data_IF_354743368694
#
_entry.id   IF_354743368694
#
_cell.length_a   1.000
_cell.length_b   1.000
_cell.length_c   1.000
_cell.angle_alpha   90.00
_cell.angle_beta   90.00
_cell.angle_gamma   90.00
#
_symmetry.space_group_name_H-M   'P 1'
#
loop_
_entity.id
_entity.type
_entity.pdbx_description
1 polymer ?
#
# COMPACT_ATOMS: atom_id res chain seq x y z
N UNK A 1 -23.19 33.32 -38.90
CA UNK A 1 -22.75 31.55 -38.65
C UNK A 1 -21.56 31.57 -39.80
N UNK A 2 -20.33 31.35 -39.37
CA UNK A 2 -19.01 31.25 -40.17
C UNK A 2 -18.97 29.74 -40.86
N UNK A 3 -19.47 29.89 -41.86
CA UNK A 3 -19.45 28.23 -42.68
C UNK A 3 -17.48 28.00 -42.77
N UNK A 4 -17.02 27.43 -42.33
CA UNK A 4 -15.86 27.01 -42.88
C UNK A 4 -15.98 25.74 -44.13
N UNK A 5 -15.49 26.06 -45.27
CA UNK A 5 -15.55 25.14 -46.52
C UNK A 5 -15.19 24.31 -46.01
N UNK A 6 -15.14 22.87 -45.74
CA UNK A 6 -15.12 21.52 -45.96
C UNK A 6 -13.41 21.31 -46.93
N UNK A 7 -12.61 21.75 -46.94
CA UNK A 7 -11.77 21.15 -47.83
C UNK A 7 -11.88 20.23 -48.12
N UNK A 8 -12.17 19.30 -49.05
CA UNK A 8 -11.46 18.13 -49.45
C UNK A 8 -10.28 18.06 -49.53
N UNK A 9 -9.50 16.67 -49.43
CA UNK A 9 -8.08 16.52 -49.65
C UNK A 9 -8.16 16.78 -50.97
N UNK A 10 -8.93 15.89 -51.61
CA UNK A 10 -8.87 16.12 -53.47
C UNK A 10 -8.45 17.77 -53.77
N UNK A 11 -8.84 18.57 -53.47
CA UNK A 11 -8.94 20.27 -53.63
C UNK A 11 -7.41 20.71 -53.26
N UNK A 12 -6.80 19.94 -52.50
CA UNK A 12 -5.43 20.59 -51.98
C UNK A 12 -4.03 20.55 -53.18
N UNK A 13 -3.31 21.68 -52.94
CA UNK A 13 -1.87 21.24 -54.18
C UNK A 13 -1.39 20.51 -53.38
N UNK A 14 -0.31 19.97 -54.07
CA UNK A 14 0.53 18.55 -53.76
C UNK A 14 1.34 18.76 -52.90
N UNK A 15 2.06 19.78 -52.60
CA UNK A 15 2.89 20.37 -51.37
C UNK A 15 1.92 20.53 -50.22
N UNK A 16 1.07 20.77 -49.91
CA UNK A 16 0.35 20.80 -48.79
C UNK A 16 -0.37 19.12 -48.34
N UNK A 17 -0.45 18.65 -49.52
CA UNK A 17 -1.10 17.11 -49.22
C UNK A 17 0.66 16.29 -48.86
N UNK A 18 1.71 16.47 -48.98
CA UNK A 18 2.75 16.44 -48.98
C UNK A 18 3.11 16.89 -47.27
N UNK A 19 2.82 17.98 -46.88
CA UNK A 19 2.85 18.60 -45.60
C UNK A 19 2.09 18.05 -44.09
N UNK A 20 0.96 17.70 -45.06
CA UNK A 20 0.39 16.89 -43.88
C UNK A 20 0.24 15.91 -43.74
N UNK A 21 0.59 14.76 -44.77
CA UNK A 21 1.10 13.49 -44.87
C UNK A 21 2.37 13.39 -43.84
N UNK A 22 3.65 14.19 -44.09
CA UNK A 22 4.52 14.79 -43.49
C UNK A 22 3.92 14.98 -41.69
N UNK A 23 3.40 15.90 -41.49
CA UNK A 23 2.63 16.24 -39.97
C UNK A 23 1.80 14.82 -39.34
N UNK A 24 1.07 13.96 -40.16
CA UNK A 24 0.52 13.08 -39.61
C UNK A 24 1.36 12.00 -39.62
N UNK A 25 2.24 11.45 -40.20
CA UNK A 25 3.53 10.79 -40.08
C UNK A 25 3.80 10.92 -38.32
N UNK A 26 4.17 12.43 -38.45
CA UNK A 26 4.86 12.76 -36.81
C UNK A 26 4.44 12.42 -36.06
N UNK A 27 2.78 12.77 -36.05
CA UNK A 27 1.93 12.77 -35.38
C UNK A 27 1.48 11.17 -34.68
N UNK A 28 1.71 10.15 -35.82
CA UNK A 28 1.57 9.07 -35.75
C UNK A 28 2.86 8.27 -35.19
N UNK A 29 4.14 8.80 -35.29
CA UNK A 29 5.38 8.35 -34.54
C UNK A 29 5.30 8.60 -32.98
N UNK A 30 4.98 10.05 -32.94
CA UNK A 30 4.93 10.74 -31.27
C UNK A 30 4.12 9.58 -30.86
N UNK A 31 2.58 8.84 -31.26
CA UNK A 31 1.72 8.46 -30.47
C UNK A 31 2.17 7.20 -30.05
N UNK A 32 3.17 6.52 -30.79
CA UNK A 32 4.08 4.97 -31.12
C UNK A 32 4.46 5.70 -29.74
N UNK A 33 5.75 6.84 -30.02
CA UNK A 33 6.87 6.30 -28.43
C UNK A 33 5.74 6.65 -27.55
N UNK A 34 5.02 7.65 -26.93
CA UNK A 34 4.26 7.81 -26.39
C UNK A 34 3.29 6.56 -25.61
N UNK A 35 3.32 5.62 -26.41
CA UNK A 35 2.18 4.20 -26.44
C UNK A 35 3.18 2.99 -25.57
N UNK A 36 5.06 3.04 -26.34
CA UNK A 36 5.76 2.50 -25.77
C UNK A 36 6.22 3.54 -24.28
N UNK A 37 6.29 4.01 -24.22
CA UNK A 37 6.83 4.67 -22.62
C UNK A 37 5.56 5.00 -21.76
N UNK A 38 4.57 4.85 -22.29
CA UNK A 38 3.54 4.08 -21.49
C UNK A 38 3.46 2.87 -21.04
N UNK A 39 3.62 1.75 -22.01
CA UNK A 39 3.81 0.39 -21.71
C UNK A 39 4.97 0.27 -20.73
N UNK A 40 6.32 1.25 -20.55
CA UNK A 40 7.60 0.93 -19.85
C UNK A 40 6.94 0.95 -18.20
N UNK A 41 5.93 2.36 -18.15
CA UNK A 41 5.55 2.70 -17.01
C UNK A 41 4.62 1.99 -16.41
N UNK A 42 4.09 1.11 -17.00
CA UNK A 42 2.98 0.41 -16.13
C UNK A 42 3.72 -1.18 -15.79
N UNK A 43 4.45 -1.59 -16.68
CA UNK A 43 5.43 -2.70 -16.48
C UNK A 43 6.30 -2.15 -14.97
N UNK A 44 7.06 -0.78 -14.89
CA UNK A 44 7.63 -0.33 -13.60
C UNK A 44 6.50 -0.22 -12.54
N UNK A 45 5.19 0.02 -12.68
CA UNK A 45 4.00 0.10 -11.59
C UNK A 45 3.81 -1.56 -11.15
N UNK A 46 3.59 -2.27 -12.04
CA UNK A 46 3.50 -3.71 -11.78
C UNK A 46 4.50 -3.93 -10.91
N UNK A 47 5.59 -4.08 -11.33
CA UNK A 47 6.59 -4.30 -10.68
C UNK A 47 7.06 -3.65 -9.07
N UNK A 48 6.84 -2.90 -9.20
CA UNK A 48 6.84 -2.02 -7.74
C UNK A 48 5.93 -2.32 -6.81
N UNK A 49 4.63 -2.55 -7.58
CA UNK A 49 3.22 -3.07 -6.64
C UNK A 49 3.87 -4.61 -6.37
N UNK A 50 4.23 -5.16 -6.90
CA UNK A 50 4.32 -7.00 -6.89
C UNK A 50 5.89 -6.78 -5.92
N UNK A 51 6.59 -5.79 -5.81
CA UNK A 51 7.62 -6.07 -4.39
C UNK A 51 7.53 -5.46 -3.55
N UNK A 52 6.24 -4.72 -3.58
CA UNK A 52 5.82 -4.02 -2.02
C UNK A 52 4.86 -5.33 -1.45
N UNK A 53 4.19 -5.97 -2.68
CA UNK A 53 3.27 -7.28 -1.92
C UNK A 53 4.35 -8.36 -1.06
N UNK A 54 5.47 -7.92 -1.44
CA UNK A 54 6.44 -9.25 -1.14
C UNK A 54 6.83 -8.63 0.19
N UNK A 55 7.36 -7.89 0.40
CA UNK A 55 8.11 -6.94 1.39
C UNK A 55 6.58 -6.83 2.49
N UNK A 56 5.71 -6.45 2.42
CA UNK A 56 4.27 -6.87 3.20
C UNK A 56 3.80 -8.43 3.98
N UNK A 57 4.28 -9.23 2.93
CA UNK A 57 3.72 -11.03 3.46
C UNK A 57 5.26 -11.20 3.68
N UNK A 58 6.76 -10.03 4.28
CA UNK A 58 7.67 -10.81 4.92
C UNK A 58 7.12 -10.49 6.27
N UNK A 59 6.55 -9.50 6.40
CA UNK A 59 5.69 -9.11 8.24
C UNK A 59 5.03 -10.33 8.60
N UNK A 60 3.74 -10.70 7.85
CA UNK A 60 2.98 -11.93 7.82
C UNK A 60 3.99 -13.50 8.51
N UNK A 61 4.84 -13.49 7.81
CA UNK A 61 5.90 -14.66 7.42
C UNK A 61 6.48 -14.68 8.73
N UNK A 62 7.13 -13.75 9.69
CA UNK A 62 7.55 -13.37 10.82
C UNK A 62 6.74 -13.77 11.56
N UNK A 63 5.60 -12.90 11.51
CA UNK A 63 4.47 -13.21 12.49
C UNK A 63 4.04 -15.12 13.09
N UNK A 64 3.78 -15.19 11.80
CA UNK A 64 3.45 -16.95 11.94
C UNK A 64 4.44 -18.13 12.25
N UNK A 65 5.77 -17.32 12.52
CA UNK A 65 6.81 -18.34 13.16
C UNK A 65 6.84 -18.13 14.63
N UNK A 66 6.72 -16.89 14.54
CA UNK A 66 6.63 -16.37 16.21
C UNK A 66 5.99 -16.91 16.70
N UNK A 67 4.64 -17.13 16.24
CA UNK A 67 3.24 -17.55 16.64
C UNK A 67 3.50 -19.14 16.86
N UNK A 68 4.27 -19.79 16.47
CA UNK A 68 4.80 -20.90 16.35
C UNK A 68 5.76 -21.07 17.20
N UNK A 69 6.09 -20.49 18.27
CA UNK A 69 6.72 -20.00 19.16
C UNK A 69 8.28 -20.36 18.99
N UNK A 70 8.67 -19.40 17.59
CA UNK A 70 10.12 -18.85 17.34
C UNK A 70 10.42 -18.10 17.92
N UNK A 71 11.67 -17.64 18.88
CA UNK A 71 12.01 -16.32 18.78
C UNK A 71 12.01 -15.46 17.42
N UNK A 72 12.08 -14.61 18.38
CA UNK A 72 12.31 -12.81 17.08
C UNK A 72 13.75 -13.52 16.02
N UNK A 73 14.02 -13.62 16.44
CA UNK A 73 15.64 -13.27 16.05
C UNK A 73 16.25 -14.65 14.54
N UNK A 74 15.69 -15.57 15.38
CA UNK A 74 15.06 -17.18 14.65
C UNK A 74 14.43 -16.76 13.26
N UNK A 75 13.16 -16.39 13.59
CA UNK A 75 11.83 -16.17 12.82
C UNK A 75 12.20 -14.93 11.64
N UNK A 76 13.26 -14.24 12.19
CA UNK A 76 13.69 -13.16 11.34
C UNK A 76 14.65 -13.85 10.13
N UNK A 77 15.91 -14.49 11.06
CA UNK A 77 16.68 -15.02 10.16
C UNK A 77 15.99 -16.28 8.83
N UNK A 78 15.40 -16.57 8.97
CA UNK A 78 14.55 -17.89 8.50
C UNK A 78 13.50 -17.33 8.00
N UNK A 79 13.46 -16.06 7.59
CA UNK A 79 12.69 -15.53 6.56
C UNK A 79 13.41 -14.65 5.68
N UNK A 80 14.66 -14.13 6.02
CA UNK A 80 15.54 -13.86 4.73
C UNK A 80 16.13 -14.68 4.27
N UNK A 81 16.39 -16.19 4.88
CA UNK A 81 17.00 -16.99 3.97
C UNK A 81 15.95 -17.63 3.29
N UNK A 82 14.41 -17.46 3.29
CA UNK A 82 13.31 -17.93 2.79
C UNK A 82 13.13 -17.10 1.37
N UNK A 83 13.37 -15.80 1.79
CA UNK A 83 13.51 -14.43 0.68
C UNK A 83 14.30 -14.51 -0.22
N UNK A 84 13.82 -13.64 -1.25
CA UNK A 84 15.12 -13.65 -2.46
C UNK A 84 15.02 -11.61 -2.26
N UNK A 85 14.90 -11.45 -1.00
CA UNK A 85 14.63 -9.69 -0.70
C UNK A 85 15.83 -9.57 0.30
N UNK A 86 16.71 -8.14 0.12
CA UNK A 86 17.80 -7.50 1.35
C UNK A 86 16.76 -7.71 2.63
N UNK A 87 17.94 -8.41 3.45
CA UNK A 87 17.91 -8.48 4.92
C UNK A 87 17.51 -6.76 5.62
N UNK A 88 18.18 -6.19 5.01
CA UNK A 88 18.22 -4.57 5.82
C UNK A 88 16.15 -3.86 5.63
N UNK A 89 16.01 -4.24 4.05
CA UNK A 89 15.08 -4.13 3.67
C UNK A 89 13.53 -4.97 4.88
N UNK A 90 13.65 -6.24 4.99
CA UNK A 90 13.03 -6.66 6.08
C UNK A 90 12.92 -6.31 7.40
N UNK A 91 14.12 -6.07 8.17
CA UNK A 91 14.04 -5.73 9.29
C UNK A 91 13.97 -3.91 9.53
N UNK A 92 14.27 -3.26 7.97
CA UNK A 92 13.03 -2.13 8.29
C UNK A 92 11.70 -2.24 8.38
N UNK A 93 11.03 -2.47 7.56
CA UNK A 93 10.11 -3.06 7.73
C UNK A 93 9.47 -4.25 8.85
N UNK A 94 10.06 -4.46 9.22
CA UNK A 94 9.82 -5.31 10.48
C UNK A 94 9.67 -4.45 11.68
N UNK A 95 10.60 -3.37 12.07
CA UNK A 95 10.89 -2.50 12.66
C UNK A 95 9.34 -1.54 12.80
N UNK A 96 9.75 -0.98 11.59
CA UNK A 96 8.09 -0.26 11.52
C UNK A 96 6.77 -0.45 11.64
N UNK A 97 6.45 -2.14 11.34
CA UNK A 97 5.65 -2.94 11.49
C UNK A 97 5.08 -2.95 13.59
N UNK A 98 6.40 -3.25 13.85
CA UNK A 98 6.31 -3.00 15.53
C UNK A 98 6.13 -1.39 15.97
N UNK A 99 6.73 -0.72 15.83
CA UNK A 99 5.91 0.99 15.43
C UNK A 99 4.44 1.13 15.66
N UNK A 100 3.96 0.75 13.77
CA UNK A 100 2.68 0.68 13.93
C UNK A 100 1.96 -0.22 14.87
N UNK A 101 0.81 0.73 15.47
CA UNK A 101 -0.10 0.07 15.57
C UNK A 101 -1.37 -0.32 14.96
N UNK A 102 -1.74 -1.51 14.00
CA UNK A 102 -1.87 -1.66 12.67
C UNK A 102 -3.50 -1.71 13.07
N UNK A 103 -4.28 -1.14 12.47
CA UNK A 103 -6.20 -0.64 12.18
C UNK A 103 -6.54 -1.67 13.41
N UNK A 104 -6.00 -2.72 12.63
CA UNK A 104 -6.97 -4.02 12.78
C UNK A 104 -6.68 -4.32 14.36
N UNK A 105 -4.87 -4.17 15.03
CA UNK A 105 -4.61 -4.16 16.29
C UNK A 105 -5.09 -3.63 17.30
N UNK A 106 -5.46 -2.05 16.73
CA UNK A 106 -6.02 -1.01 17.93
C UNK A 106 -7.48 -1.45 17.88
N UNK A 107 -7.82 -2.10 16.76
CA UNK A 107 -9.98 -2.81 16.69
C UNK A 107 -10.19 -4.25 17.99
N UNK A 108 -8.92 -4.83 17.91
CA UNK A 108 -9.05 -6.12 18.46
C UNK A 108 -8.60 -5.82 19.90
N UNK A 109 -7.15 -4.73 19.70
CA UNK A 109 -7.02 -4.48 21.54
C UNK A 109 -8.41 -3.78 21.81
N UNK A 110 -9.06 -2.69 21.31
CA UNK A 110 -9.85 -1.93 21.67
C UNK A 110 -10.98 -3.24 22.56
N UNK A 111 -11.37 -3.47 21.30
CA UNK A 111 -12.45 -5.26 21.92
C UNK A 111 -12.03 -5.60 22.93
N UNK A 112 -10.77 -6.38 23.72
CA UNK A 112 -10.40 -6.90 24.26
C UNK A 112 -10.34 -5.96 25.70
N UNK A 113 -10.20 -4.66 25.68
CA UNK A 113 -10.45 -3.93 26.43
C UNK A 113 -12.07 -3.49 27.12
N UNK A 114 -12.46 -3.35 26.15
CA UNK A 114 -14.19 -3.83 26.04
C UNK A 114 -14.76 -5.00 27.17
N UNK A 115 -14.22 -5.56 26.36
CA UNK A 115 -14.54 -7.46 27.07
C UNK A 115 -14.57 -7.84 28.63
N UNK A 116 -13.31 -6.94 28.75
CA UNK A 116 -13.19 -6.84 30.53
C UNK A 116 -13.49 -6.08 30.73
N UNK A 117 -14.06 -4.73 30.48
CA UNK A 117 -14.54 -3.86 31.19
C UNK A 117 -16.34 -4.15 31.27
N UNK A 118 -16.43 -5.05 30.13
CA UNK A 118 -17.82 -5.78 30.42
C UNK A 118 -18.00 -6.95 31.69
N UNK A 119 -16.94 -7.94 31.49
CA UNK A 119 -16.51 -8.71 33.13
C UNK A 119 -16.65 -7.65 34.46
N UNK A 120 -16.75 -6.53 34.29
CA UNK A 120 -16.49 -5.69 35.74
C UNK A 120 -15.24 -5.33 36.27
N UNK A 121 -14.17 -5.44 35.10
CA UNK A 121 -13.30 -5.08 35.79
C UNK A 121 -12.73 -3.77 35.92
N UNK A 122 -11.62 -3.20 36.52
CA UNK A 122 -11.47 -1.86 36.75
C UNK A 122 -10.15 -1.70 35.93
N UNK A 123 -10.07 -0.61 35.77
CA UNK A 123 -9.23 0.36 34.55
C UNK A 123 -7.53 -0.36 35.15
N UNK A 124 -7.29 -0.61 36.37
CA UNK A 124 -6.50 -0.63 36.54
C UNK A 124 -5.81 -2.41 36.63
N UNK A 125 -6.83 -2.89 36.73
CA UNK A 125 -7.12 -3.95 36.18
C UNK A 125 -6.53 -4.84 35.25
N UNK A 126 -7.11 -4.14 33.96
CA UNK A 126 -7.04 -3.80 32.84
C UNK A 126 -5.80 -3.21 32.27
N UNK A 127 -5.33 -2.43 32.82
CA UNK A 127 -3.94 -2.14 32.04
C UNK A 127 -3.11 -2.52 33.09
N UNK A 128 -3.17 -3.66 34.07
CA UNK A 128 -1.83 -4.65 34.18
C UNK A 128 -2.18 -6.21 33.62
N UNK A 129 -3.36 -6.41 33.01
CA UNK A 129 -3.58 -7.56 32.13
C UNK A 129 -3.29 -7.14 30.74
N UNK A 130 -3.08 -6.13 30.06
CA UNK A 130 -3.09 -5.92 28.82
C UNK A 130 -1.55 -4.98 28.83
N UNK A 131 -1.00 -4.72 29.34
CA UNK A 131 0.49 -4.15 29.80
C UNK A 131 0.07 -2.34 29.17
N UNK A 132 -0.45 -1.57 29.63
CA UNK A 132 -0.61 -0.28 29.56
C UNK A 132 -1.26 0.39 30.69
N UNK A 133 -1.12 1.72 30.80
CA UNK A 133 -1.60 2.49 32.10
C UNK A 133 -3.32 2.29 32.05
N UNK A 134 -3.82 2.83 32.94
CA UNK A 134 -4.68 2.62 33.25
C UNK A 134 -5.31 4.23 32.88
N UNK A 135 -4.83 5.00 33.10
CA UNK A 135 -5.15 6.72 32.10
C UNK A 135 -5.17 6.29 30.33
N UNK A 136 -4.23 5.10 29.80
CA UNK A 136 -4.81 4.64 28.40
C UNK A 136 -5.64 4.12 28.16
N UNK A 137 -6.27 2.95 29.23
CA UNK A 137 -7.21 2.45 29.17
C UNK A 137 -8.53 2.96 29.01
N UNK A 138 -8.74 4.63 30.21
CA UNK A 138 -9.56 5.04 30.13
C UNK A 138 -10.04 6.42 28.70
N UNK A 139 -8.83 6.54 28.37
CA UNK A 139 -8.78 7.19 26.97
C UNK A 139 -9.56 6.46 25.75
N UNK A 140 -8.90 5.11 25.54
CA UNK A 140 -9.32 3.90 24.71
C UNK A 140 -11.13 3.54 24.52
N UNK A 141 -11.21 3.86 26.06
CA UNK A 141 -12.42 3.02 26.33
C UNK A 141 -13.63 4.07 26.13
N UNK A 142 -13.41 5.55 26.33
CA UNK A 142 -14.07 6.53 25.95
C UNK A 142 -14.11 7.15 24.72
N UNK A 143 -12.94 6.70 23.87
CA UNK A 143 -13.01 6.54 22.56
C UNK A 143 -14.21 6.01 21.73
N UNK A 144 -14.03 4.54 22.03
CA UNK A 144 -14.77 3.63 21.83
C UNK A 144 -16.49 3.82 22.09
N UNK A 145 -16.68 3.97 23.16
CA UNK A 145 -18.01 4.83 23.76
C UNK A 145 -18.87 5.50 22.52
N UNK A 146 -18.19 6.54 22.17
CA UNK A 146 -18.20 7.60 21.40
C UNK A 146 -18.42 7.38 19.69
N UNK A 147 -17.75 6.58 19.65
CA UNK A 147 -17.93 5.70 18.31
C UNK A 147 -19.24 4.53 18.15
N UNK A 148 -19.96 3.85 18.95
CA UNK A 148 -20.96 3.04 19.13
C UNK A 148 -22.12 3.65 19.62
N UNK A 149 -21.94 5.01 20.00
CA UNK A 149 -23.22 5.40 20.60
C UNK A 149 -23.67 6.27 19.76
#
# INVERSE_FOLDING_TARGET
MISFPVLSLKTLPPAELDRLSQHFQYLADTCADFAKANRKRDHHTAYVRDYRKQIDATVDAIRAKIDKGLDEATALRKVVAETRLPEATIFARWRLHKKRKTRDYVKLRGQKIMQLKRRGHTNKEIAQKIGLSASQIGRIIAKISVETG
#
